data_IF_815448931178
#
_entry.id   IF_815448931178
#
_cell.length_a   1.000
_cell.length_b   1.000
_cell.length_c   1.000
_cell.angle_alpha   90.00
_cell.angle_beta   90.00
_cell.angle_gamma   90.00
#
_symmetry.space_group_name_H-M   'P 1'
#
loop_
_entity.id
_entity.type
_entity.pdbx_description
1 polymer ?
#
# COMPACT_ATOMS: atom_id res chain seq x y z
N UNK A 1 2.20 -10.31 -46.96
CA UNK A 1 3.83 -9.41 -46.40
C UNK A 1 3.38 -8.47 -45.28
N UNK A 2 4.09 -8.73 -44.60
CA UNK A 2 4.37 -7.90 -42.99
C UNK A 2 5.24 -6.37 -43.13
N UNK A 3 4.66 -5.61 -43.52
CA UNK A 3 5.22 -4.09 -44.05
C UNK A 3 6.14 -4.04 -42.85
N UNK A 4 7.52 -3.51 -42.37
CA UNK A 4 8.23 -3.41 -41.56
C UNK A 4 7.68 -2.36 -40.19
N UNK A 5 6.37 -1.75 -40.67
CA UNK A 5 6.11 -0.63 -40.23
C UNK A 5 4.72 -1.55 -38.60
N UNK A 6 4.39 -2.90 -39.10
CA UNK A 6 3.85 -3.42 -38.44
C UNK A 6 4.88 -4.51 -37.63
N UNK A 7 5.69 -4.66 -37.65
CA UNK A 7 6.89 -5.30 -36.72
C UNK A 7 7.54 -4.55 -36.11
N UNK A 8 7.16 -3.31 -35.71
CA UNK A 8 7.52 -2.14 -34.63
C UNK A 8 6.38 -1.68 -33.57
N UNK A 9 5.45 -1.30 -34.50
CA UNK A 9 4.20 -1.13 -33.77
C UNK A 9 3.54 -2.18 -32.93
N UNK A 10 3.59 -3.57 -33.57
CA UNK A 10 3.37 -4.59 -32.35
C UNK A 10 3.72 -4.49 -31.59
N UNK A 11 5.43 -4.37 -30.88
CA UNK A 11 5.82 -4.19 -29.77
C UNK A 11 5.20 -3.16 -29.13
N UNK A 12 6.04 -2.32 -29.82
CA UNK A 12 5.47 -0.38 -29.26
C UNK A 12 4.33 -0.68 -28.32
N UNK A 13 2.93 -0.88 -29.07
CA UNK A 13 1.92 -0.83 -28.60
C UNK A 13 1.33 -2.02 -27.43
N UNK A 14 2.17 -2.92 -27.17
CA UNK A 14 2.15 -4.24 -26.54
C UNK A 14 3.30 -2.93 -25.11
N UNK A 15 4.73 -2.41 -25.74
CA UNK A 15 4.92 -2.29 -24.29
C UNK A 15 4.29 -0.79 -23.59
N UNK A 16 3.48 0.14 -23.84
CA UNK A 16 3.05 1.20 -23.61
C UNK A 16 1.22 0.64 -22.95
N UNK A 17 0.90 -0.88 -23.52
CA UNK A 17 -0.41 -1.24 -22.44
C UNK A 17 0.47 -1.65 -21.87
N UNK A 18 1.17 -2.73 -21.25
CA UNK A 18 2.28 -2.97 -20.36
C UNK A 18 2.46 -2.12 -19.23
N UNK A 19 3.03 -0.32 -19.67
CA UNK A 19 3.31 0.32 -19.06
C UNK A 19 1.77 1.02 -18.21
N UNK A 20 0.88 1.41 -18.81
CA UNK A 20 -0.41 1.45 -18.29
C UNK A 20 -0.83 0.35 -17.14
N UNK A 21 -1.02 -0.50 -17.47
CA UNK A 21 -1.26 -1.80 -16.21
C UNK A 21 0.03 -1.77 -15.29
N UNK A 22 0.93 -1.38 -15.55
CA UNK A 22 1.31 -1.73 -14.21
C UNK A 22 1.44 0.00 -13.63
N UNK A 23 1.17 1.08 -14.25
CA UNK A 23 1.07 2.66 -13.47
C UNK A 23 -0.51 2.21 -12.73
N UNK A 24 -1.43 1.12 -12.99
CA UNK A 24 -2.99 1.03 -12.51
C UNK A 24 -2.57 0.27 -11.10
N UNK A 25 -1.80 -0.81 -11.44
CA UNK A 25 -1.21 -1.47 -10.07
C UNK A 25 -0.16 -1.07 -9.26
N UNK A 26 0.37 0.58 -9.37
CA UNK A 26 0.76 0.84 -8.44
C UNK A 26 0.15 1.97 -7.54
N UNK A 27 -1.23 2.25 -8.89
CA UNK A 27 -2.20 3.44 -7.83
C UNK A 27 -3.13 2.73 -6.79
N UNK A 28 -3.00 1.55 -7.24
CA UNK A 28 -4.01 0.66 -6.46
C UNK A 28 -3.59 -0.32 -5.20
N UNK A 29 -2.14 0.06 -5.22
CA UNK A 29 -1.31 -1.08 -4.10
C UNK A 29 -1.10 -0.13 -3.12
N UNK A 30 -1.00 1.31 -3.51
CA UNK A 30 -1.18 3.09 -2.73
C UNK A 30 -2.57 2.82 -1.88
N UNK A 31 -3.85 2.64 -2.47
CA UNK A 31 -4.76 2.76 -2.15
C UNK A 31 -5.35 1.31 -1.08
N UNK A 32 -4.69 -0.07 -1.26
CA UNK A 32 -4.96 -0.76 -0.02
C UNK A 32 -3.81 -0.61 0.80
N UNK A 33 -2.69 -0.07 0.58
CA UNK A 33 -1.56 0.49 1.49
C UNK A 33 -1.95 1.12 2.59
N UNK A 34 -2.81 2.23 2.43
CA UNK A 34 -3.38 3.14 2.85
C UNK A 34 -4.89 2.87 3.81
N UNK A 35 -5.32 1.62 3.07
CA UNK A 35 -6.39 1.35 3.21
C UNK A 35 -5.96 0.10 4.70
N UNK A 36 -5.00 -0.54 4.92
CA UNK A 36 -4.32 -1.49 5.56
C UNK A 36 -4.03 -0.73 6.58
N UNK A 37 -3.61 0.40 6.45
CA UNK A 37 -2.61 1.35 7.29
C UNK A 37 -3.81 1.93 8.61
N UNK A 38 -4.61 2.14 8.16
CA UNK A 38 -5.69 2.83 8.78
C UNK A 38 -6.77 1.88 9.44
N UNK A 39 -7.04 0.79 8.91
CA UNK A 39 -7.46 -0.82 9.60
C UNK A 39 -6.71 -0.90 10.61
N UNK A 40 -5.68 -1.35 10.53
CA UNK A 40 -4.36 -1.42 11.83
C UNK A 40 -4.29 -0.20 12.59
N UNK A 41 -4.37 0.97 12.12
CA UNK A 41 -4.12 2.18 13.05
C UNK A 41 -5.71 2.73 13.56
N UNK A 42 -6.52 2.24 13.55
CA UNK A 42 -8.00 1.93 13.68
C UNK A 42 -7.95 0.80 14.88
N UNK A 43 -7.44 -0.12 15.00
CA UNK A 43 -7.63 -1.74 15.84
C UNK A 43 -6.61 -1.35 17.07
N UNK A 44 -5.40 -0.54 16.14
CA UNK A 44 -4.59 -0.05 17.66
C UNK A 44 -5.45 1.01 18.96
N UNK A 45 -6.26 1.69 17.90
CA UNK A 45 -6.55 2.82 18.75
C UNK A 45 -7.79 2.25 19.70
N UNK A 46 -8.84 1.05 19.33
CA UNK A 46 -9.78 0.55 20.09
C UNK A 46 -8.86 -0.40 21.16
N UNK A 47 -7.45 -0.12 21.19
CA UNK A 47 -6.59 -0.97 22.40
C UNK A 47 -6.19 -2.64 21.85
N UNK A 48 -6.54 -2.93 20.54
CA UNK A 48 -6.04 -4.45 20.31
C UNK A 48 -4.51 -4.12 20.33
N UNK A 49 -4.31 -5.31 20.45
CA UNK A 49 -2.72 -6.00 20.07
C UNK A 49 -2.19 -5.46 18.96
N UNK A 50 -0.72 -5.26 18.62
CA UNK A 50 -0.06 -5.02 17.56
C UNK A 50 -0.57 -6.35 16.46
N UNK A 51 0.23 -7.65 17.21
CA UNK A 51 -0.10 -8.92 16.44
C UNK A 51 -1.47 -9.13 16.12
N UNK A 52 -2.58 -8.77 16.69
CA UNK A 52 -3.91 -8.49 15.91
C UNK A 52 -4.54 -7.33 15.22
N UNK A 53 -3.60 -6.35 15.28
CA UNK A 53 -3.83 -4.83 14.14
C UNK A 53 -3.40 -5.19 13.01
N UNK A 54 -2.02 -5.95 12.72
CA UNK A 54 -1.32 -6.29 11.91
C UNK A 54 -2.15 -7.52 11.07
N UNK A 55 -2.10 -8.63 11.91
CA UNK A 55 -2.57 -9.19 10.77
C UNK A 55 -4.48 -8.95 10.10
N UNK A 56 -5.32 -8.49 11.19
CA UNK A 56 -6.29 -7.58 10.22
C UNK A 56 -6.28 -6.70 9.34
N UNK A 57 -5.40 -5.81 9.56
CA UNK A 57 -5.10 -5.20 8.37
C UNK A 57 -4.28 -6.10 6.85
N UNK A 58 -3.54 -7.16 7.42
CA UNK A 58 -3.33 -7.79 6.01
C UNK A 58 -4.26 -8.51 5.67
N UNK A 59 -5.46 -9.02 6.41
CA UNK A 59 -6.75 -9.39 6.09
C UNK A 59 -7.48 -8.60 5.46
N UNK A 60 -7.34 -7.40 5.93
CA UNK A 60 -8.49 -6.17 4.97
C UNK A 60 -7.59 -5.78 3.71
N UNK A 61 -6.75 -6.53 2.90
CA UNK A 61 -6.15 -6.68 1.48
C UNK A 61 -6.38 -7.99 0.75
N UNK A 62 -5.97 -7.32 -0.27
CA UNK A 62 -6.33 -8.54 -1.58
C UNK A 62 -4.83 -9.34 -1.34
N UNK A 63 -4.18 -8.41 -1.34
CA UNK A 63 -2.11 -8.68 -1.43
C UNK A 63 -1.66 -8.43 -0.56
N UNK A 64 -0.09 -9.42 -0.44
CA UNK A 64 0.55 -9.39 0.17
C UNK A 64 1.09 -7.81 1.48
N UNK A 65 0.73 -7.87 2.14
CA UNK A 65 1.11 -6.33 2.97
C UNK A 65 1.95 -6.70 4.23
N UNK A 66 3.12 -6.01 4.41
CA UNK A 66 4.20 -5.69 5.58
C UNK A 66 3.59 -4.92 6.03
N UNK A 67 3.13 -5.03 7.86
CA UNK A 67 2.07 -3.83 8.25
C UNK A 67 3.25 -4.02 9.57
N UNK A 68 4.07 -2.73 10.24
CA UNK A 68 4.91 -2.83 11.60
C UNK A 68 4.23 -0.90 11.85
N UNK A 69 3.96 -1.43 13.13
CA UNK A 69 3.21 -0.48 14.33
C UNK A 69 4.39 -0.24 15.28
N UNK A 70 4.52 0.76 15.28
CA UNK A 70 5.70 2.05 16.64
C UNK A 70 5.03 2.40 16.86
N UNK A 71 5.18 2.17 18.81
CA UNK A 71 4.48 3.12 19.67
C UNK A 71 5.60 4.05 19.83
N UNK A 72 5.37 5.63 19.53
CA UNK A 72 6.70 6.22 19.93
C UNK A 72 5.33 7.27 21.50
N UNK A 73 5.62 6.57 22.86
CA UNK A 73 4.89 7.68 23.65
C UNK A 73 3.68 7.02 23.91
N UNK A 74 2.47 8.60 23.55
CA UNK A 74 1.25 8.64 23.29
C UNK A 74 0.55 8.44 22.19
N UNK A 75 1.46 8.25 20.83
CA UNK A 75 1.37 8.15 19.39
C UNK A 75 1.86 7.02 19.23
N UNK A 76 0.90 6.15 18.11
CA UNK A 76 1.55 4.96 17.50
C UNK A 76 1.35 5.15 16.26
N UNK A 77 2.64 4.91 15.65
CA UNK A 77 2.99 5.01 14.07
C UNK A 77 2.87 3.75 13.00
N UNK A 78 1.22 3.65 12.28
CA UNK A 78 1.47 2.29 11.79
C UNK A 78 1.82 2.56 10.28
N UNK A 79 2.77 2.10 10.00
CA UNK A 79 3.49 1.72 8.63
C UNK A 79 3.03 0.56 7.82
N UNK A 80 2.33 0.74 7.23
CA UNK A 80 1.68 -0.65 5.54
C UNK A 80 2.89 -0.07 4.55
N UNK A 81 3.31 -1.28 4.07
CA UNK A 81 4.18 -1.82 3.37
C UNK A 81 3.37 -2.77 2.41
N UNK A 82 3.77 -2.20 1.01
CA UNK A 82 2.87 -3.48 -0.02
C UNK A 82 3.66 -4.02 -1.20
N UNK A 83 4.10 -4.64 -2.37
CA UNK A 83 3.94 -5.06 -3.30
C UNK A 83 3.33 -4.72 -5.13
N UNK A 84 3.66 -3.37 -5.33
CA UNK A 84 3.31 -3.14 -6.52
C UNK A 84 3.62 -4.22 -7.43
N UNK A 85 3.14 -4.94 -7.34
CA UNK A 85 2.72 -6.05 -8.56
C UNK A 85 4.40 -5.90 -9.14
N UNK A 86 4.67 -6.12 -10.90
CA UNK A 86 5.79 -6.38 -11.64
C UNK A 86 6.55 -5.46 -11.06
N UNK A 87 6.18 -4.46 -10.13
CA UNK A 87 7.68 -2.96 -10.16
C UNK A 87 7.80 -3.84 -8.39
N UNK A 88 9.17 -3.92 -8.69
CA UNK A 88 10.14 -4.11 -7.30
C UNK A 88 9.99 -2.85 -6.06
N UNK A 89 9.59 -2.11 -6.87
CA UNK A 89 9.54 -0.72 -5.89
C UNK A 89 8.06 -1.06 -4.34
N UNK A 90 8.18 -0.92 -3.25
CA UNK A 90 7.47 -1.27 -2.33
C UNK A 90 6.65 0.45 -1.88
N UNK A 91 5.75 0.19 -2.23
CA UNK A 91 4.39 1.08 -2.13
C UNK A 91 4.12 1.01 -0.32
N UNK A 92 4.53 2.18 0.17
CA UNK A 92 4.49 2.46 1.78
C UNK A 92 3.59 3.74 2.13
N UNK A 93 2.47 3.49 2.88
CA UNK A 93 1.83 4.13 3.73
C UNK A 93 2.13 4.63 4.79
N UNK A 94 1.87 5.47 5.62
CA UNK A 94 2.12 5.50 7.19
C UNK A 94 1.43 6.51 7.68
N UNK A 95 0.88 6.23 8.95
CA UNK A 95 -0.39 6.55 9.59
C UNK A 95 -0.26 6.96 10.94
N UNK A 96 -0.12 7.67 11.24
CA UNK A 96 0.10 8.16 13.00
C UNK A 96 -1.88 8.24 13.63
N UNK A 97 -1.75 7.49 14.89
CA UNK A 97 -2.31 7.34 15.91
C UNK A 97 -2.05 8.70 16.71
N UNK A 98 -2.90 10.03 16.92
CA UNK A 98 -2.42 10.99 18.14
C UNK A 98 -3.52 10.55 19.24
N UNK A 99 -3.22 10.34 20.77
CA UNK A 99 -4.04 10.08 21.58
C UNK A 99 -4.71 11.41 22.27
N UNK A 100 -5.76 11.81 21.84
CA UNK A 100 -6.67 13.47 21.80
C UNK A 100 -6.06 13.91 23.19
N UNK A 101 -5.57 13.70 23.90
CA UNK A 101 -4.80 14.26 25.22
C UNK A 101 -3.76 15.12 24.80
N UNK A 102 -2.95 15.29 23.62
CA UNK A 102 -2.50 15.36 22.98
C UNK A 102 -1.95 16.83 22.37
N UNK A 103 -3.55 17.02 22.29
CA UNK A 103 -3.49 18.16 21.66
C UNK A 103 -4.05 19.35 22.17
N UNK A 104 -3.27 19.94 23.29
CA UNK A 104 -3.05 21.35 23.43
C UNK A 104 -2.88 22.61 22.70
N UNK A 105 -3.35 23.60 22.40
CA UNK A 105 -3.18 24.64 21.05
C UNK A 105 -1.74 25.08 21.63
#
# INVERSE_FOLDING_TARGET
MVTAETAVTIPALLAVFALMIAGVSAATSQGQACHAARTAARAVSIGMSDAQASSLAVQSVSREANVSIVHARADARVTAAMSAGALLVPIRCSVTTQKESSFAP
#
